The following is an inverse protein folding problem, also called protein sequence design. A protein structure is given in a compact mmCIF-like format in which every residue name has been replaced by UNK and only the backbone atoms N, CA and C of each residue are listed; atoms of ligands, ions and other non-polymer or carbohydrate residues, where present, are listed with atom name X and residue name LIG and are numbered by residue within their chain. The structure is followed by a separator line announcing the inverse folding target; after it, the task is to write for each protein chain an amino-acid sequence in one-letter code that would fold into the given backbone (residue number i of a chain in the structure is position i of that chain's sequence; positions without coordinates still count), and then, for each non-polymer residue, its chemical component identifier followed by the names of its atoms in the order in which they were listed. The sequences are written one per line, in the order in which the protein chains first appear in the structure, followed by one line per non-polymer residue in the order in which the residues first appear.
data_IF_406609758939
#
_entry.id   IF_406609758939
#
_cell.length_a   1.000
_cell.length_b   1.000
_cell.length_c   1.000
_cell.angle_alpha   90.00
_cell.angle_beta   90.00
_cell.angle_gamma   90.00
#
_symmetry.space_group_name_H-M   'P 1'
#
loop_
_entity.id
_entity.type
_entity.pdbx_description
1 polymer ?
#
# COMPACT_ATOMS: atom_id res chain seq x y z
N UNK A 1 13.49 -37.98 -12.84
CA UNK A 1 12.62 -37.12 -13.65
C UNK A 1 11.65 -36.81 -12.75
N UNK A 2 11.14 -36.22 -11.80
CA UNK A 2 10.58 -35.68 -10.83
C UNK A 2 10.55 -34.20 -10.44
N UNK A 3 11.66 -33.66 -11.06
CA UNK A 3 12.04 -32.37 -10.71
C UNK A 3 11.63 -31.18 -10.94
N UNK A 4 10.45 -31.52 -12.34
CA UNK A 4 10.29 -30.13 -13.11
C UNK A 4 8.73 -29.93 -13.34
N UNK A 5 7.93 -30.28 -11.66
CA UNK A 5 6.37 -30.47 -11.74
C UNK A 5 6.22 -29.11 -10.84
N UNK A 6 5.55 -28.01 -11.64
CA UNK A 6 4.90 -26.69 -11.03
C UNK A 6 3.14 -26.96 -10.09
N UNK A 7 3.03 -26.98 -9.05
CA UNK A 7 1.85 -26.51 -8.51
C UNK A 7 1.04 -24.94 -8.66
N UNK A 8 0.56 -24.86 -9.65
CA UNK A 8 -0.05 -23.33 -9.58
C UNK A 8 -1.79 -23.80 -9.07
N UNK A 9 -1.82 -22.52 -7.92
CA UNK A 9 -3.07 -22.63 -6.74
C UNK A 9 -4.07 -21.38 -7.34
N UNK A 10 -5.08 -21.36 -7.64
CA UNK A 10 -5.93 -20.20 -7.84
C UNK A 10 -6.69 -20.49 -6.18
N UNK A 11 -6.68 -19.08 -5.63
CA UNK A 11 -6.67 -19.17 -3.67
C UNK A 11 -7.88 -18.38 -3.96
N UNK A 12 -8.96 -19.73 -3.13
CA UNK A 12 -10.10 -19.06 -3.07
C UNK A 12 -10.46 -19.44 -1.24
N UNK A 13 -11.84 -18.81 -0.35
CA UNK A 13 -11.70 -19.37 0.88
C UNK A 13 -11.84 -20.45 1.19
N UNK A 14 -12.47 -21.30 0.67
CA UNK A 14 -13.20 -22.55 0.97
C UNK A 14 -12.45 -23.93 0.05
N UNK A 15 -12.58 -23.38 -1.22
CA UNK A 15 -11.96 -24.45 -2.49
C UNK A 15 -11.22 -24.17 -3.05
N UNK A 16 -10.20 -24.45 -2.95
CA UNK A 16 -9.24 -24.15 -4.36
C UNK A 16 -8.42 -24.55 -5.75
N UNK A 17 -8.66 -24.18 -6.48
CA UNK A 17 -8.24 -24.72 -7.84
C UNK A 17 -6.64 -25.03 -8.05
N UNK A 18 -6.34 -26.31 -8.06
CA UNK A 18 -4.79 -26.55 -8.50
C UNK A 18 -4.51 -27.16 -9.42
N UNK A 19 -3.71 -26.57 -10.48
CA UNK A 19 -3.27 -27.40 -11.74
C UNK A 19 -1.97 -27.76 -11.56
N UNK A 20 -1.41 -28.99 -11.76
CA UNK A 20 -0.12 -29.67 -11.92
C UNK A 20 0.02 -29.47 -13.50
N UNK A 21 1.50 -28.98 -13.47
CA UNK A 21 1.43 -28.52 -14.81
C UNK A 21 3.26 -28.68 -14.73
N UNK A 22 3.93 -28.95 -16.08
CA UNK A 22 5.56 -29.73 -16.38
C UNK A 22 5.76 -27.97 -16.56
N UNK A 23 7.05 -27.87 -16.64
CA UNK A 23 7.87 -26.68 -17.24
C UNK A 23 7.79 -26.26 -18.75
N UNK A 24 7.06 -27.35 -19.22
CA UNK A 24 7.03 -27.38 -20.98
C UNK A 24 5.44 -26.90 -21.15
N UNK A 25 4.69 -26.74 -20.18
CA UNK A 25 3.51 -26.59 -20.12
C UNK A 25 1.94 -27.29 -20.24
N UNK A 26 2.51 -28.52 -20.23
CA UNK A 26 1.74 -29.03 -20.47
C UNK A 26 1.14 -29.67 -18.98
N UNK A 27 -0.17 -29.71 -18.88
CA UNK A 27 -1.12 -29.94 -18.03
C UNK A 27 -1.14 -31.12 -17.47
N UNK A 28 -0.88 -32.02 -16.38
CA UNK A 28 -1.42 -33.13 -15.89
C UNK A 28 -2.73 -33.13 -15.05
N UNK A 29 -3.30 -32.38 -14.58
CA UNK A 29 -4.10 -32.14 -13.65
C UNK A 29 -4.83 -31.01 -13.26
N UNK A 30 -5.97 -30.40 -13.40
CA UNK A 30 -6.50 -29.54 -12.90
C UNK A 30 -8.25 -29.67 -12.09
N UNK A 31 -8.05 -29.07 -10.93
CA UNK A 31 -8.56 -29.78 -10.36
C UNK A 31 -9.42 -28.76 -8.77
N UNK A 32 -10.49 -29.03 -8.33
CA UNK A 32 -11.21 -28.11 -7.06
C UNK A 32 -10.57 -29.51 -6.24
N UNK A 33 -9.93 -28.44 -4.79
CA UNK A 33 -9.81 -29.44 -3.76
C UNK A 33 -10.05 -28.27 -2.43
N UNK A 34 -10.44 -29.22 -1.28
CA UNK A 34 -10.73 -28.56 0.13
C UNK A 34 -9.16 -27.78 0.40
N UNK A 35 -9.87 -27.02 1.39
CA UNK A 35 -8.45 -26.14 2.20
C UNK A 35 -7.62 -27.21 2.83
N UNK A 36 -8.34 -28.25 3.54
CA UNK A 36 -7.34 -29.59 4.25
C UNK A 36 -6.63 -30.13 2.85
N UNK A 37 -7.25 -30.46 1.41
CA UNK A 37 -6.01 -31.40 0.60
C UNK A 37 -5.74 -30.37 0.82
N UNK A 38 -5.19 -29.03 0.05
CA UNK A 38 -4.44 -28.21 0.17
C UNK A 38 -3.31 -27.97 1.32
N UNK A 39 -3.72 -28.09 2.48
CA UNK A 39 -2.54 -28.33 3.74
C UNK A 39 -2.01 -29.54 3.87
N UNK A 40 -2.54 -30.71 3.23
CA UNK A 40 -1.99 -32.05 3.34
C UNK A 40 -0.86 -32.17 2.21
N UNK A 41 -1.30 -31.36 0.84
CA UNK A 41 -0.48 -31.42 -0.63
C UNK A 41 0.85 -30.38 -0.17
N UNK A 42 0.99 -29.58 0.79
CA UNK A 42 1.70 -28.77 1.04
C UNK A 42 2.53 -29.14 2.03
N UNK A 43 2.05 -29.89 3.08
CA UNK A 43 2.91 -30.66 3.88
C UNK A 43 3.25 -32.12 4.39
N UNK A 44 2.76 -32.87 2.92
CA UNK A 44 3.07 -33.68 2.85
C UNK A 44 4.38 -33.82 2.09
N UNK A 45 4.80 -35.41 1.44
CA UNK A 45 6.14 -35.68 0.51
C UNK A 45 6.19 -34.39 -0.30
N UNK A 46 7.02 -33.70 -0.60
CA UNK A 46 7.16 -33.00 -1.29
C UNK A 46 7.49 -33.74 -2.75
N UNK A 47 6.20 -32.95 -4.14
CA UNK A 47 5.74 -33.47 -4.99
C UNK A 47 6.16 -32.34 -6.32
N UNK A 48 6.47 -31.16 -5.49
CA UNK A 48 6.97 -29.94 -6.65
C UNK A 48 7.95 -29.37 -6.89
N UNK A 49 8.67 -28.82 -7.55
CA UNK A 49 10.23 -28.32 -7.64
C UNK A 49 9.51 -26.85 -7.18
N UNK A 50 8.03 -26.14 -7.48
CA UNK A 50 7.81 -24.91 -7.63
C UNK A 50 6.46 -24.92 -7.09
N UNK A 51 5.99 -24.19 -6.58
CA UNK A 51 4.60 -23.77 -5.97
C UNK A 51 3.95 -21.99 -6.71
N UNK A 52 3.35 -21.88 -7.18
CA UNK A 52 3.04 -20.86 -7.24
C UNK A 52 1.49 -20.42 -7.19
N UNK A 53 0.82 -19.08 -6.86
CA UNK A 53 0.17 -18.44 -6.51
C UNK A 53 -0.30 -16.98 -6.92
N UNK A 54 -1.61 -16.42 -7.11
CA UNK A 54 -1.79 -15.39 -7.38
C UNK A 54 -1.83 -14.47 -5.89
N UNK A 55 -1.12 -13.25 -6.42
CA UNK A 55 -1.19 -12.36 -5.18
C UNK A 55 -2.64 -11.88 -4.54
N UNK A 56 -3.27 -12.81 -3.80
CA UNK A 56 -4.53 -12.25 -3.01
C UNK A 56 -4.92 -12.43 -1.77
N UNK A 57 -5.95 -12.22 -1.05
CA UNK A 57 -6.24 -11.93 0.22
C UNK A 57 -5.73 -14.03 0.93
N UNK A 58 -5.16 -13.82 1.69
CA UNK A 58 -4.31 -15.37 2.18
C UNK A 58 -2.93 -15.70 1.58
N UNK A 59 -2.67 -15.01 0.08
CA UNK A 59 -1.47 -15.75 -0.69
C UNK A 59 -0.25 -15.41 0.66
N UNK A 60 -0.19 -14.97 1.63
CA UNK A 60 1.07 -14.89 2.07
C UNK A 60 1.08 -15.79 3.27
N UNK A 61 -0.08 -16.29 3.68
CA UNK A 61 -0.03 -17.63 4.49
C UNK A 61 0.08 -18.59 4.10
N UNK A 62 -0.22 -19.15 2.58
CA UNK A 62 -0.19 -20.33 2.10
C UNK A 62 1.62 -20.04 1.47
N UNK A 63 1.94 -18.89 1.28
CA UNK A 63 3.24 -18.77 0.55
C UNK A 63 4.26 -19.39 2.14
N UNK A 64 3.80 -18.71 3.38
CA UNK A 64 4.75 -19.21 4.26
C UNK A 64 4.81 -20.21 4.33
N UNK A 65 3.68 -21.35 4.24
CA UNK A 65 3.33 -22.75 4.56
C UNK A 65 4.42 -23.55 4.07
N UNK A 66 4.11 -23.37 2.59
CA UNK A 66 4.84 -23.97 1.10
C UNK A 66 6.20 -23.26 1.84
N UNK A 67 6.64 -22.67 2.18
CA UNK A 67 8.24 -22.34 2.26
C UNK A 67 8.59 -22.86 3.60
N UNK A 68 7.72 -22.78 4.40
CA UNK A 68 7.75 -24.14 5.80
C UNK A 68 8.81 -25.18 5.37
N UNK A 69 7.93 -25.76 4.38
CA UNK A 69 8.24 -27.83 3.96
C UNK A 69 8.87 -27.22 2.67
N UNK A 70 9.71 -26.47 2.63
CA UNK A 70 10.98 -26.36 1.27
C UNK A 70 10.64 -26.11 -0.08
N UNK A 71 8.96 -25.78 -0.10
CA UNK A 71 9.37 -25.48 -1.49
C UNK A 71 9.93 -24.13 -1.84
N UNK A 72 10.26 -24.31 -3.44
CA UNK A 72 10.47 -22.79 -4.11
C UNK A 72 9.42 -22.14 -4.23
N UNK A 73 8.68 -20.73 -4.49
CA UNK A 73 7.66 -19.91 -4.68
C UNK A 73 7.89 -18.86 -4.88
N UNK A 74 6.37 -18.66 -6.02
CA UNK A 74 6.27 -17.47 -6.49
C UNK A 74 5.08 -16.94 -6.51
N UNK A 75 4.85 -15.85 -6.28
CA UNK A 75 3.29 -14.48 -6.25
C UNK A 75 3.37 -14.07 -7.49
N UNK A 76 2.40 -14.14 -8.05
CA UNK A 76 2.49 -13.77 -9.17
C UNK A 76 1.88 -12.47 -8.96
N UNK A 77 1.64 -11.26 -9.78
CA UNK A 77 1.15 -9.82 -9.22
C UNK A 77 -0.55 -9.95 -10.57
N UNK A 78 -1.75 -9.92 -9.77
CA UNK A 78 -2.78 -10.00 -10.42
C UNK A 78 -2.71 -9.96 -11.91
N UNK A 79 -1.93 -8.88 -12.20
CA UNK A 79 -1.97 -7.86 -13.51
C UNK A 79 -1.07 -8.37 -14.36
N UNK A 80 -0.31 -9.39 -13.99
CA UNK A 80 0.08 -10.25 -15.37
C UNK A 80 -0.82 -11.87 -15.04
N UNK A 81 -1.53 -12.37 -14.12
CA UNK A 81 -2.23 -13.19 -14.46
C UNK A 81 -3.66 -12.89 -15.55
N UNK A 82 -4.08 -11.59 -15.09
CA UNK A 82 -5.10 -11.17 -16.38
C UNK A 82 -4.95 -11.13 -17.22
N UNK A 83 -3.44 -10.82 -18.27
CA UNK A 83 -2.86 -10.38 -19.10
C UNK A 83 -2.55 -11.60 -19.80
N UNK A 84 -2.87 -13.07 -19.08
CA UNK A 84 -2.71 -14.59 -19.87
C UNK A 84 -3.92 -14.91 -19.80
N UNK A 85 -5.49 -14.58 -19.53
CA UNK A 85 -6.36 -14.79 -19.15
C UNK A 85 -6.93 -15.12 -21.19
N UNK A 86 -6.62 -15.96 -22.23
CA UNK A 86 -7.17 -15.91 -23.41
C UNK A 86 -8.32 -16.94 -23.29
N UNK A 87 -9.10 -17.32 -22.47
CA UNK A 87 -10.49 -17.54 -22.49
C UNK A 87 -10.68 -17.10 -21.61
N UNK A 88 -12.82 -17.99 -21.75
CA UNK A 88 -13.46 -16.82 -20.07
C UNK A 88 -12.52 -17.46 -19.23
N UNK A 89 -13.40 -16.69 -18.03
CA UNK A 89 -12.98 -16.37 -16.90
C UNK A 89 -13.58 -18.21 -15.72
N UNK A 90 -12.75 -18.48 -15.52
CA UNK A 90 -13.21 -20.05 -14.58
C UNK A 90 -12.06 -20.39 -13.83
N UNK A 91 -12.06 -21.38 -12.90
CA UNK A 91 -11.06 -20.98 -12.07
C UNK A 91 -9.74 -21.99 -12.73
N UNK A 92 -10.44 -22.64 -13.42
CA UNK A 92 -9.66 -23.68 -14.41
C UNK A 92 -8.82 -22.68 -15.17
N UNK A 93 -9.50 -21.83 -15.64
CA UNK A 93 -8.75 -21.06 -16.66
C UNK A 93 -7.35 -20.14 -15.81
N UNK A 94 -8.06 -19.84 -14.64
CA UNK A 94 -7.43 -19.01 -13.93
C UNK A 94 -6.06 -19.87 -13.51
N UNK A 95 -6.52 -20.74 -12.47
CA UNK A 95 -5.35 -21.80 -11.86
C UNK A 95 -3.82 -22.10 -13.02
N UNK A 96 -4.62 -22.42 -14.24
CA UNK A 96 -3.46 -22.40 -15.97
C UNK A 96 -2.63 -21.39 -15.75
N UNK A 97 -3.42 -19.55 -16.13
CA UNK A 97 -2.66 -18.95 -16.57
C UNK A 97 -2.32 -18.03 -15.31
N UNK A 98 -2.01 -19.02 -14.23
CA UNK A 98 -0.88 -18.75 -13.01
C UNK A 98 0.36 -19.14 -13.32
N UNK A 99 -0.21 -20.84 -13.46
CA UNK A 99 1.05 -21.64 -14.03
C UNK A 99 1.87 -20.96 -14.83
N UNK A 100 0.89 -20.90 -16.19
CA UNK A 100 2.10 -20.19 -17.06
C UNK A 100 2.83 -18.77 -17.18
N UNK A 101 2.23 -17.94 -16.37
CA UNK A 101 2.77 -16.53 -15.66
C UNK A 101 4.15 -16.76 -15.19
N UNK A 102 4.00 -17.90 -14.10
CA UNK A 102 5.23 -18.60 -13.78
C UNK A 102 6.86 -19.03 -14.50
N UNK A 103 6.19 -19.53 -15.57
CA UNK A 103 7.00 -19.52 -16.50
C UNK A 103 7.49 -18.84 -17.31
N UNK A 104 7.23 -17.72 -17.39
CA UNK A 104 7.83 -16.39 -17.99
C UNK A 104 9.15 -16.04 -17.40
N UNK A 105 9.87 -15.65 -17.92
CA UNK A 105 11.28 -15.06 -17.05
C UNK A 105 10.60 -13.17 -17.01
N UNK A 106 10.02 -12.93 -17.57
CA UNK A 106 10.17 -11.20 -17.66
C UNK A 106 8.96 -11.46 -16.22
N UNK A 107 8.36 -11.84 -15.73
CA UNK A 107 7.20 -11.79 -14.55
C UNK A 107 8.00 -12.10 -13.46
N UNK A 108 8.05 -10.82 -12.57
CA UNK A 108 8.94 -10.97 -11.15
C UNK A 108 7.73 -11.53 -10.62
N UNK A 109 8.82 -12.10 -9.41
CA UNK A 109 7.08 -12.84 -7.86
C UNK A 109 7.45 -11.35 -6.97
N UNK A 110 5.76 -11.42 -6.14
CA UNK A 110 5.86 -10.45 -5.44
C UNK A 110 6.27 -10.92 -3.87
N UNK A 111 6.95 -9.99 -3.35
CA UNK A 111 7.66 -10.45 -1.95
C UNK A 111 6.60 -10.78 -1.42
N UNK A 112 7.24 -11.71 -0.46
CA UNK A 112 6.02 -12.78 0.56
C UNK A 112 6.51 -11.57 1.74
N UNK A 113 5.53 -11.19 2.90
CA UNK A 113 5.33 -10.91 4.17
C UNK A 113 6.04 -11.80 5.09
N UNK A 114 6.68 -11.50 6.08
CA UNK A 114 6.38 -12.06 7.59
C UNK A 114 5.41 -12.31 8.23
N UNK A 115 5.36 -12.74 9.31
CA UNK A 115 4.09 -12.72 10.06
C UNK A 115 4.15 -11.41 11.12
N UNK A 116 4.76 -10.90 11.18
CA UNK A 116 5.73 -9.58 11.93
C UNK A 116 5.02 -8.19 10.82
N UNK A 117 5.43 -8.44 9.60
CA UNK A 117 5.59 -7.90 8.99
C UNK A 117 3.80 -7.50 8.47
N UNK A 118 3.44 -9.08 7.98
CA UNK A 118 2.12 -8.51 8.01
C UNK A 118 0.90 -7.84 9.25
N UNK A 119 1.69 -8.40 10.51
CA UNK A 119 0.58 -7.75 11.67
C UNK A 119 0.75 -6.51 11.57
N UNK A 120 2.03 -5.37 11.13
CA UNK A 120 2.02 -4.44 10.46
C UNK A 120 1.52 -3.73 9.48
N UNK A 121 1.50 -4.36 8.53
CA UNK A 121 0.20 -4.02 7.49
C UNK A 121 -1.14 -3.89 7.81
N UNK A 122 -1.22 -4.70 8.99
CA UNK A 122 -2.66 -4.65 9.55
C UNK A 122 -2.92 -3.60 10.71
N UNK A 123 -1.70 -3.52 11.30
CA UNK A 123 -2.23 -2.24 12.16
C UNK A 123 -2.40 -1.31 11.31
N UNK A 124 -1.68 -0.77 10.36
CA UNK A 124 -1.84 0.36 9.03
C UNK A 124 -2.94 0.52 8.80
N UNK A 125 -3.68 -0.64 8.44
CA UNK A 125 -5.18 -0.61 7.37
C UNK A 125 -5.96 -0.43 8.75
N UNK A 126 -6.01 -0.52 9.86
CA UNK A 126 -7.15 -0.69 11.06
C UNK A 126 -6.55 0.75 11.44
N UNK A 127 -5.39 1.46 11.88
CA UNK A 127 -5.45 3.16 11.54
C UNK A 127 -6.38 3.74 10.51
N UNK A 128 -5.73 3.32 9.49
CA UNK A 128 -6.54 3.90 8.17
C UNK A 128 -8.09 4.12 7.87
N UNK A 129 -8.64 2.73 8.55
CA UNK A 129 -10.33 2.44 8.23
C UNK A 129 -10.57 3.75 9.82
N UNK A 130 -9.95 3.32 10.70
CA UNK A 130 -10.44 4.70 11.66
C UNK A 130 -10.92 5.86 11.33
N UNK A 131 -9.35 6.71 11.03
CA UNK A 131 -9.11 7.69 10.10
C UNK A 131 -10.38 8.13 9.13
N UNK A 132 -10.77 6.82 8.46
CA UNK A 132 -12.14 7.17 7.48
C UNK A 132 -13.04 7.37 8.32
N UNK A 133 -13.62 6.34 8.67
CA UNK A 133 -14.87 6.83 9.99
C UNK A 133 -15.17 8.26 10.87
N UNK A 134 -13.73 7.75 11.44
CA UNK A 134 -13.83 9.92 12.07
C UNK A 134 -14.57 10.72 11.06
N UNK A 135 -13.58 10.70 10.00
CA UNK A 135 -14.23 11.53 8.90
C UNK A 135 -15.27 12.08 8.66
N UNK A 136 -15.76 10.75 7.89
CA UNK A 136 -17.30 10.45 7.46
C UNK A 136 -18.13 10.76 8.68
N UNK A 137 -18.08 10.06 10.12
CA UNK A 137 -19.07 10.75 11.02
C UNK A 137 -18.76 12.35 11.15
N UNK A 138 -17.53 12.72 11.29
CA UNK A 138 -17.15 14.24 11.09
C UNK A 138 -18.24 15.29 10.21
N UNK A 139 -18.25 14.71 9.14
CA UNK A 139 -18.68 15.20 7.97
C UNK A 139 -20.31 15.27 8.37
N UNK A 140 -21.09 13.83 8.48
CA UNK A 140 -22.08 13.51 8.63
C UNK A 140 -22.83 14.68 9.98
N UNK A 141 -22.15 14.75 10.95
CA UNK A 141 -22.26 15.43 12.16
C UNK A 141 -22.65 17.30 11.30
N UNK A 142 -21.53 18.00 10.66
CA UNK A 142 -21.67 18.73 10.02
C UNK A 142 -22.71 19.09 9.10
N UNK A 143 -22.93 18.42 8.44
CA UNK A 143 -24.32 18.00 7.89
C UNK A 143 -25.43 17.84 8.51
N UNK A 144 -25.22 17.71 9.11
CA UNK A 144 -26.76 17.62 9.93
C UNK A 144 -27.13 19.12 10.92
N UNK A 145 -26.32 19.70 11.29
CA UNK A 145 -26.00 21.10 11.95
C UNK A 145 -26.49 22.10 11.16
N UNK A 146 -25.63 21.77 9.68
CA UNK A 146 -25.89 22.82 8.55
C UNK A 146 -27.73 23.17 7.95
N UNK A 147 -28.54 21.36 8.49
CA UNK A 147 -29.69 21.65 8.06
C UNK A 147 -30.72 22.96 8.98
N UNK A 148 -30.17 22.87 9.91
CA UNK A 148 -30.52 24.00 11.38
C UNK A 148 -29.48 25.18 11.59
N UNK A 149 -28.92 25.74 10.72
CA UNK A 149 -28.90 27.10 9.95
C UNK A 149 -27.09 26.88 10.91
N UNK A 150 -26.36 25.95 11.13
CA UNK A 150 -25.22 26.00 12.33
C UNK A 150 -24.39 25.59 11.33
N UNK A 151 -23.21 26.37 11.03
CA UNK A 151 -22.14 26.20 10.06
C UNK A 151 -21.31 26.48 11.03
N UNK A 152 -20.00 25.09 10.95
CA UNK A 152 -18.92 25.33 11.34
C UNK A 152 -17.83 24.47 10.60
N UNK A 153 -16.48 26.00 10.90
CA UNK A 153 -15.34 25.60 10.34
C UNK A 153 -14.86 24.01 9.95
N UNK A 154 -13.94 23.60 8.82
CA UNK A 154 -13.87 22.44 8.48
C UNK A 154 -12.68 21.86 9.19
N UNK A 155 -12.11 20.76 9.69
CA UNK A 155 -11.50 20.07 10.52
C UNK A 155 -12.11 19.50 11.59
N UNK A 156 -11.46 18.16 12.57
CA UNK A 156 -12.07 17.62 13.99
C UNK A 156 -12.19 18.84 15.03
N UNK A 157 -10.97 19.50 15.23
CA UNK A 157 -10.49 20.17 16.05
C UNK A 157 -11.95 21.60 16.28
N UNK A 158 -12.74 22.11 15.58
CA UNK A 158 -13.27 22.96 15.66
C UNK A 158 -14.64 22.58 15.89
N UNK A 159 -14.90 21.10 15.12
CA UNK A 159 -16.08 20.60 15.37
C UNK A 159 -16.41 19.89 17.24
N UNK A 160 -15.14 19.31 16.92
CA UNK A 160 -15.36 18.63 18.77
C UNK A 160 -15.31 20.07 19.87
N UNK A 161 -14.80 21.16 19.91
CA UNK A 161 -14.78 22.24 20.60
C UNK A 161 -16.21 22.57 20.84
N UNK A 162 -17.13 22.68 19.55
CA UNK A 162 -18.60 23.37 19.45
C UNK A 162 -19.42 22.58 19.60
N UNK A 163 -19.40 21.22 19.85
CA UNK A 163 -20.31 20.36 19.61
C UNK A 163 -21.02 20.37 21.28
N UNK A 164 -20.02 20.34 22.28
CA UNK A 164 -21.10 20.66 23.71
C UNK A 164 -21.77 22.29 24.39
N UNK A 165 -21.66 23.22 23.44
CA UNK A 165 -21.76 24.62 23.75
C UNK A 165 -23.01 24.33 22.68
N UNK A 166 -22.79 23.32 21.69
CA UNK A 166 -24.43 23.37 20.25
C UNK A 166 -25.47 22.59 21.00
N UNK A 167 -24.76 21.47 22.02
CA UNK A 167 -26.02 20.85 23.08
C UNK A 167 -26.75 21.43 24.08
N UNK A 168 -25.70 21.94 24.98
CA UNK A 168 -26.15 22.57 25.73
C UNK A 168 -27.32 24.38 25.67
N UNK A 169 -27.15 24.55 24.46
CA UNK A 169 -27.67 25.60 23.78
C UNK A 169 -29.35 24.95 23.80
N UNK A 170 -30.04 25.92 24.47
CA UNK A 170 -31.87 25.31 24.46
C UNK A 170 -32.30 26.38 23.45
N UNK A 171 -31.81 27.46 22.88
CA UNK A 171 -32.47 28.39 21.69
C UNK A 171 -31.90 28.35 20.58
N UNK A 172 -30.93 27.36 20.11
CA UNK A 172 -30.22 27.20 18.76
C UNK A 172 -31.32 26.41 18.14
N UNK A 173 -32.53 26.11 18.56
CA UNK A 173 -34.15 25.07 17.69
C UNK A 173 -33.57 23.80 16.96
N UNK A 174 -32.54 23.32 17.42
CA UNK A 174 -32.19 22.10 17.80
C UNK A 174 -33.27 21.50 18.10
N UNK A 175 -34.03 20.12 17.43
CA UNK A 175 -35.02 19.19 18.77
C UNK A 175 -34.22 18.23 19.46
N UNK A 176 -34.44 17.43 20.02
CA UNK A 176 -34.62 16.75 21.09
C UNK A 176 -33.67 15.42 20.56
N UNK A 177 -34.27 14.85 19.07
CA UNK A 177 -34.14 13.53 18.75
C UNK A 177 -32.59 13.65 18.12
N UNK A 178 -32.05 15.20 17.34
CA UNK A 178 -31.15 16.05 17.09
C UNK A 178 -29.82 15.48 18.02
N UNK A 179 -30.36 16.44 18.63
CA UNK A 179 -29.37 16.75 20.13
C UNK A 179 -28.78 15.22 20.88
N UNK A 180 -30.14 14.21 20.94
CA UNK A 180 -29.51 12.96 21.02
C UNK A 180 -28.27 12.26 20.47
N UNK A 181 -28.55 12.24 18.96
CA UNK A 181 -27.88 11.51 17.76
C UNK A 181 -26.38 12.33 17.90
N UNK A 182 -26.66 13.63 17.92
CA UNK A 182 -25.20 14.50 18.52
C UNK A 182 -24.24 13.93 19.30
N UNK A 183 -25.07 14.08 20.47
CA UNK A 183 -24.47 13.79 21.78
C UNK A 183 -23.73 12.14 21.50
N UNK A 184 -24.60 10.71 21.42
CA UNK A 184 -24.03 9.68 20.38
C UNK A 184 -22.94 9.89 19.54
N UNK A 185 -23.20 10.81 18.86
CA UNK A 185 -21.86 10.46 17.55
C UNK A 185 -20.62 11.34 18.45
N UNK A 186 -20.51 12.40 19.13
CA UNK A 186 -19.38 13.12 19.97
C UNK A 186 -18.77 11.69 20.27
N UNK A 187 -19.23 10.98 21.48
CA UNK A 187 -18.74 9.76 22.03
C UNK A 187 -18.08 8.95 20.84
N UNK A 188 -18.59 8.73 20.02
CA UNK A 188 -17.80 8.12 19.23
C UNK A 188 -16.56 8.63 18.06
N UNK A 189 -16.94 9.86 18.36
CA UNK A 189 -15.53 10.48 17.26
C UNK A 189 -14.40 10.65 18.56
N UNK A 190 -15.03 10.73 19.77
CA UNK A 190 -14.03 10.87 20.67
C UNK A 190 -13.08 9.35 20.35
N UNK A 191 -14.10 8.26 20.58
CA UNK A 191 -13.34 6.96 20.80
C UNK A 191 -12.47 6.68 19.53
N UNK A 192 -12.97 6.93 18.05
CA UNK A 192 -11.88 6.87 16.92
C UNK A 192 -10.98 7.73 17.24
N UNK A 193 -10.85 8.69 17.86
CA UNK A 193 -9.47 9.88 18.10
C UNK A 193 -8.78 8.83 18.45
N UNK A 194 -9.16 8.42 20.27
CA UNK A 194 -8.21 7.82 20.74
C UNK A 194 -7.44 6.42 20.49
N UNK A 195 -8.82 5.82 19.14
CA UNK A 195 -8.06 4.37 18.86
C UNK A 195 -7.08 5.12 17.65
N UNK A 196 -7.07 6.23 17.08
CA UNK A 196 -6.12 6.60 16.07
C UNK A 196 -4.57 6.60 16.74
N UNK A 197 -4.66 7.27 17.81
CA UNK A 197 -3.84 8.11 18.75
C UNK A 197 -3.14 6.44 19.39
N UNK A 198 -3.53 5.55 19.88
CA UNK A 198 -3.14 4.15 20.32
C UNK A 198 -2.18 3.73 18.87
N UNK A 199 -2.51 3.52 17.79
CA UNK A 199 -2.36 3.02 16.97
C UNK A 199 -0.84 3.84 16.17
N UNK A 200 -1.11 5.32 15.76
CA UNK A 200 -0.22 6.00 15.85
C UNK A 200 0.97 5.70 17.34
N UNK A 201 0.72 5.76 18.27
CA UNK A 201 1.74 5.36 19.50
C UNK A 201 2.43 4.24 19.13
N UNK A 202 1.90 2.90 18.67
CA UNK A 202 2.29 1.54 18.47
C UNK A 202 3.12 1.57 17.01
N UNK A 203 2.85 2.11 15.90
CA UNK A 203 3.95 2.68 14.29
C UNK A 203 4.97 3.14 15.46
N UNK A 204 4.61 4.12 15.59
CA UNK A 204 5.94 5.47 16.46
C UNK A 204 7.22 4.27 17.17
N UNK A 205 6.21 3.83 18.13
CA UNK A 205 7.72 2.80 18.66
C UNK A 205 8.35 1.71 17.87
N UNK A 206 7.34 1.02 17.17
CA UNK A 206 8.27 0.63 16.25
C UNK A 206 8.80 0.89 15.26
N UNK A 207 8.42 2.07 15.00
CA UNK A 207 9.20 2.67 13.57
C UNK A 207 11.28 2.85 14.38
N UNK A 208 10.58 3.66 15.97
CA UNK A 208 11.80 3.69 16.32
C UNK A 208 12.78 2.69 16.77
N UNK A 209 12.68 1.23 16.98
CA UNK A 209 12.92 0.14 16.89
C UNK A 209 13.68 -0.47 15.86
N UNK A 210 12.97 -0.20 15.11
CA UNK A 210 13.45 -0.90 13.18
C UNK A 210 14.35 -0.41 12.79
N UNK A 211 15.66 -0.98 12.01
CA UNK A 211 16.79 0.15 11.66
C UNK A 211 16.49 0.24 10.18
N UNK A 212 15.64 -0.25 9.47
CA UNK A 212 14.95 0.23 8.11
C UNK A 212 13.98 1.35 8.10
N UNK A 213 13.55 1.12 9.01
CA UNK A 213 12.13 2.41 9.21
C UNK A 213 13.01 3.92 9.83
N UNK A 214 14.29 3.40 10.80
CA UNK A 214 14.93 4.56 10.91
C UNK A 214 16.10 4.85 10.27
N UNK A 215 16.26 4.26 9.24
CA UNK A 215 17.21 4.93 8.02
C UNK A 215 16.31 5.88 7.29
N UNK A 216 14.92 5.07 6.55
CA UNK A 216 13.63 5.76 5.85
C UNK A 216 13.25 7.12 6.41
N UNK A 217 12.88 7.25 7.80
CA UNK A 217 12.66 8.22 8.68
C UNK A 217 13.84 9.17 8.58
N UNK A 218 14.65 9.48 7.85
CA UNK A 218 15.74 10.57 7.62
C UNK A 218 15.79 10.93 6.37
N UNK A 219 14.73 10.48 5.13
CA UNK A 219 14.15 10.95 4.20
C UNK A 219 13.25 11.91 4.48
N UNK A 220 13.47 13.14 3.56
CA UNK A 220 12.33 14.54 3.58
C UNK A 220 10.96 14.13 3.03
N UNK A 221 10.17 14.25 4.36
CA UNK A 221 9.01 13.88 4.16
C UNK A 221 8.15 12.66 4.81
N UNK A 222 9.49 11.78 5.14
CA UNK A 222 8.94 10.65 5.92
C UNK A 222 8.81 10.37 6.80
N UNK A 223 7.90 10.41 7.10
CA UNK A 223 7.52 10.42 9.61
C UNK A 223 7.17 9.07 9.21
N UNK A 224 6.97 8.66 10.44
CA UNK A 224 6.68 7.06 11.05
C UNK A 224 5.95 6.20 10.00
N UNK A 225 4.81 6.86 9.92
CA UNK A 225 3.29 6.27 9.28
C UNK A 225 4.20 5.91 7.54
N UNK A 226 4.74 6.85 7.02
CA UNK A 226 5.44 6.43 5.72
C UNK A 226 6.53 5.70 5.74
N UNK A 227 7.55 5.59 6.98
CA UNK A 227 8.82 4.84 6.96
C UNK A 227 8.17 3.40 6.87
N UNK A 228 7.09 2.98 7.63
CA UNK A 228 6.31 1.79 8.31
C UNK A 228 5.82 1.53 6.41
N UNK A 229 4.86 2.13 6.00
CA UNK A 229 4.30 2.05 4.68
C UNK A 229 5.52 1.61 3.57
N UNK A 230 6.32 2.17 3.49
CA UNK A 230 7.63 1.92 2.84
C UNK A 230 8.48 0.65 2.81
N UNK A 231 8.53 0.19 4.26
CA UNK A 231 9.07 -0.82 4.38
C UNK A 231 8.39 -2.15 4.27
N UNK A 232 7.21 -2.03 4.62
CA UNK A 232 6.27 -3.27 4.21
C UNK A 232 6.12 -3.11 3.25
N UNK A 233 5.93 -2.21 1.98
CA UNK A 233 5.53 -2.33 0.90
C UNK A 233 7.11 -2.53 -0.17
N UNK A 234 8.07 -2.28 0.28
CA UNK A 234 9.34 -2.89 -0.66
C UNK A 234 9.62 -3.43 0.05
N UNK A 235 9.79 -4.26 0.93
CA UNK A 235 10.12 -5.67 1.67
C UNK A 235 11.65 -5.41 1.78
N UNK A 236 12.87 -6.06 1.34
CA UNK A 236 13.85 -6.46 0.91
C UNK A 236 14.41 -5.95 -0.37
N UNK A 237 13.63 -5.06 -1.11
CA UNK A 237 13.68 -4.49 -2.19
C UNK A 237 14.15 -5.56 -3.57
N UNK A 238 14.44 -6.65 -3.24
CA UNK A 238 15.38 -7.09 -4.02
C UNK A 238 13.82 -8.02 -5.39
N UNK A 239 12.69 -7.69 -5.15
CA UNK A 239 11.87 -7.79 -6.51
C UNK A 239 11.92 -6.66 -7.27
N UNK A 240 12.90 -5.27 -6.95
CA UNK A 240 13.03 -4.48 -7.78
C UNK A 240 13.97 -4.53 -8.60
N UNK A 241 14.58 -5.13 -9.78
CA UNK A 241 15.71 -4.66 -10.55
C UNK A 241 16.36 -3.11 -10.17
N UNK A 242 15.31 -2.25 -11.36
CA UNK A 242 15.56 -0.69 -10.77
C UNK A 242 15.11 -0.27 -9.96
N UNK A 243 15.56 0.94 -9.37
CA UNK A 243 14.42 1.57 -8.00
C UNK A 243 13.61 2.41 -8.58
N UNK A 244 13.60 2.44 -10.33
CA UNK A 244 12.02 3.25 -10.74
C UNK A 244 10.99 1.90 -10.66
N UNK A 245 11.39 1.30 -11.16
CA UNK A 245 9.93 0.00 -10.79
C UNK A 245 9.56 -0.29 -9.57
N UNK A 246 10.01 -0.07 -8.54
CA UNK A 246 9.02 0.57 -7.41
C UNK A 246 8.48 1.95 -7.33
N UNK A 247 9.15 2.75 -7.85
CA UNK A 247 8.37 4.21 -8.03
C UNK A 247 6.93 3.87 -8.86
N UNK A 248 7.16 3.27 -10.06
CA UNK A 248 6.18 2.47 -11.21
C UNK A 248 4.90 1.54 -10.16
N UNK A 249 5.76 0.81 -9.19
CA UNK A 249 4.58 -0.06 -8.92
C UNK A 249 3.89 0.61 -7.24
N UNK A 250 4.10 1.74 -6.57
CA UNK A 250 3.44 2.38 -5.98
C UNK A 250 2.70 3.66 -7.00
N UNK A 251 2.60 3.66 -8.23
CA UNK A 251 1.93 4.60 -8.80
C UNK A 251 2.47 6.06 -9.11
N UNK A 252 3.68 6.38 -9.14
CA UNK A 252 4.36 7.38 -8.72
C UNK A 252 4.87 8.00 -10.27
N UNK A 253 5.45 7.07 -11.01
CA UNK A 253 5.86 7.62 -12.48
C UNK A 253 4.42 7.54 -13.57
N UNK A 254 4.77 8.61 -14.56
CA UNK A 254 3.49 8.90 -15.29
C UNK A 254 3.22 7.84 -16.55
N UNK A 255 2.34 7.86 -16.95
CA UNK A 255 2.26 7.14 -18.29
C UNK A 255 2.70 7.66 -19.32
N UNK A 256 3.67 6.22 -20.11
CA UNK A 256 4.09 6.73 -21.47
C UNK A 256 3.45 6.19 -22.44
N UNK A 257 2.80 6.65 -23.66
CA UNK A 257 2.28 6.54 -24.54
C UNK A 257 3.40 6.51 -25.82
N UNK A 258 3.71 5.70 -26.57
CA UNK A 258 4.52 5.72 -28.14
C UNK A 258 3.94 5.22 -28.85
N UNK A 259 3.59 6.28 -30.16
CA UNK A 259 3.24 5.56 -31.59
C UNK A 259 3.84 6.32 -32.82
N UNK A 260 4.56 5.74 -33.50
CA UNK A 260 5.18 6.08 -34.41
C UNK A 260 6.36 6.85 -33.98
N UNK A 261 7.43 6.40 -33.31
CA UNK A 261 8.45 7.48 -32.81
C UNK A 261 8.48 8.61 -31.94
N UNK A 262 6.81 8.91 -31.80
CA UNK A 262 6.56 10.19 -31.11
C UNK A 262 5.79 9.76 -29.32
N UNK A 263 7.13 10.20 -29.11
CA UNK A 263 6.35 9.67 -27.12
C UNK A 263 5.88 10.54 -26.41
N UNK A 264 4.18 10.10 -25.92
CA UNK A 264 4.07 11.31 -24.97
C UNK A 264 3.79 10.89 -23.73
N UNK A 265 4.21 11.64 -22.72
CA UNK A 265 4.06 11.51 -21.12
C UNK A 265 2.87 12.08 -20.80
N UNK A 266 2.35 10.98 -20.11
CA UNK A 266 0.95 11.67 -19.80
C UNK A 266 0.87 11.85 -17.92
N UNK A 267 -0.03 12.01 -17.46
CA UNK A 267 -0.26 12.20 -16.10
C UNK A 267 -0.28 10.81 -15.62
N UNK A 268 0.23 10.79 -14.19
CA UNK A 268 0.32 9.56 -12.96
C UNK A 268 -0.99 9.17 -12.91
N UNK A 269 -1.07 7.42 -13.55
CA UNK A 269 -2.15 6.64 -13.00
C UNK A 269 -3.61 6.96 -12.02
N UNK A 270 -4.46 7.01 -12.50
CA UNK A 270 -5.48 6.92 -10.96
C UNK A 270 -5.46 5.31 -10.25
N UNK A 271 -5.58 4.71 -10.85
CA UNK A 271 -5.08 2.97 -10.54
C UNK A 271 -4.05 2.82 -10.46
N UNK A 272 -3.79 2.71 -9.21
CA UNK A 272 -2.46 1.74 -8.87
C UNK A 272 -2.83 0.44 -7.73
N UNK A 273 -1.42 0.19 -7.31
CA UNK A 273 -1.85 -0.99 -6.44
C UNK A 273 -1.55 -0.72 -4.94
N UNK A 274 -1.04 0.65 -4.23
CA UNK A 274 -1.00 1.01 -2.90
C UNK A 274 -1.38 2.90 -3.26
N UNK A 275 -2.80 2.96 -3.41
CA UNK A 275 -3.11 4.28 -3.29
C UNK A 275 -2.93 4.92 -2.23
N UNK A 276 -2.94 4.01 -0.91
CA UNK A 276 -2.79 4.63 0.24
C UNK A 276 -1.12 5.21 0.47
N UNK A 277 -0.31 4.52 0.07
CA UNK A 277 0.95 4.74 0.24
C UNK A 277 1.84 5.94 -0.57
N UNK A 278 0.49 5.90 -1.13
CA UNK A 278 1.02 6.79 -2.73
C UNK A 278 0.44 8.30 -2.00
N UNK A 279 -0.66 8.31 -1.38
CA UNK A 279 -1.35 9.29 -0.69
C UNK A 279 -0.16 9.99 0.47
N UNK A 280 -0.35 9.11 1.64
CA UNK A 280 0.66 9.45 2.50
C UNK A 280 2.30 10.05 1.75
N UNK A 281 2.50 9.74 0.83
CA UNK A 281 4.28 9.83 0.22
C UNK A 281 3.92 11.34 -0.24
N UNK A 282 3.04 11.55 -1.00
CA UNK A 282 2.21 12.85 -1.65
C UNK A 282 1.93 13.95 -0.41
N UNK A 283 1.64 13.77 0.40
CA UNK A 283 1.30 14.61 1.43
C UNK A 283 2.76 14.79 2.27
N UNK A 284 3.14 13.97 2.86
CA UNK A 284 4.77 14.08 3.25
C UNK A 284 5.94 15.06 2.15
N UNK A 285 5.47 15.13 0.72
CA UNK A 285 6.56 15.71 0.00
C UNK A 285 5.73 17.28 -0.46
N UNK A 286 4.03 16.89 -0.24
CA UNK A 286 4.09 18.62 -0.07
C UNK A 286 4.12 19.03 0.92
N UNK A 287 4.53 18.88 2.60
CA UNK A 287 4.78 19.22 3.59
C UNK A 287 6.60 20.37 3.11
N UNK A 288 7.29 18.98 2.51
CA UNK A 288 8.36 19.71 2.09
C UNK A 288 8.18 20.95 1.03
N UNK A 289 7.50 20.79 -0.16
CA UNK A 289 7.56 21.95 -0.81
C UNK A 289 7.14 22.91 -0.47
N UNK A 290 5.92 23.23 0.69
CA UNK A 290 5.47 24.12 1.31
C UNK A 290 6.64 24.66 2.23
N UNK A 291 7.63 24.00 3.19
CA UNK A 291 8.91 24.32 3.40
C UNK A 291 9.68 24.89 2.77
N UNK A 292 9.93 24.16 1.66
CA UNK A 292 10.95 25.21 0.78
C UNK A 292 10.50 26.43 -0.10
N UNK A 293 9.19 26.79 -0.56
CA UNK A 293 8.67 27.60 -0.73
C UNK A 293 8.58 28.82 0.39
N UNK A 294 8.97 28.79 1.56
CA UNK A 294 8.59 29.52 2.73
C UNK A 294 10.37 30.08 3.06
N UNK A 295 11.51 29.47 2.50
CA UNK A 295 12.70 29.46 3.03
C UNK A 295 13.58 29.57 1.98
N UNK A 296 15.44 29.92 1.95
CA UNK A 296 16.21 29.55 1.28
C UNK A 296 16.15 28.29 1.21
N UNK A 297 16.83 27.77 -0.08
CA UNK A 297 17.60 26.16 0.05
C UNK A 297 18.34 25.43 0.64
N UNK A 298 18.66 24.87 1.41
CA UNK A 298 19.66 24.25 2.38
C UNK A 298 20.21 23.04 1.47
N UNK A 299 19.67 22.50 1.28
CA UNK A 299 20.20 21.10 0.70
C UNK A 299 20.67 21.36 -1.20
N UNK A 300 21.28 20.19 -1.93
CA UNK A 300 20.90 20.12 -3.55
C UNK A 300 20.09 19.47 -3.94
N UNK A 301 19.18 18.65 -3.12
CA UNK A 301 17.68 18.14 -3.21
C UNK A 301 16.41 19.23 -3.08
N UNK A 302 16.63 20.00 -2.08
CA UNK A 302 15.90 21.14 -1.93
C UNK A 302 16.41 22.89 -3.21
N UNK A 303 17.12 22.60 -3.73
CA UNK A 303 17.56 23.44 -4.46
C UNK A 303 16.55 22.87 -6.00
N UNK A 304 16.90 21.77 -5.81
CA UNK A 304 15.95 21.01 -7.32
C UNK A 304 14.94 20.81 -7.56
N UNK A 305 14.20 20.87 -5.83
CA UNK A 305 12.79 20.76 -5.59
C UNK A 305 12.45 22.24 -5.97
N UNK A 306 12.89 23.31 -5.75
CA UNK A 306 12.63 24.58 -5.56
C UNK A 306 12.24 25.34 -7.28
N UNK A 307 13.80 24.53 -7.92
CA UNK A 307 13.62 24.91 -9.78
C UNK A 307 12.66 23.67 -10.27
N UNK A 308 12.11 22.75 -9.48
CA UNK A 308 10.98 22.15 -9.87
C UNK A 308 9.42 22.58 -9.85
N UNK A 309 9.68 23.40 -8.85
CA UNK A 309 8.27 24.24 -8.24
C UNK A 309 8.21 25.27 -9.37
N UNK A 310 9.11 26.02 -9.87
CA UNK A 310 8.80 27.12 -10.53
C UNK A 310 8.46 27.00 -12.35
N UNK A 311 9.16 25.58 -12.45
CA UNK A 311 9.12 25.03 -13.68
C UNK A 311 7.81 23.94 -13.96
N UNK A 312 7.14 23.65 -12.86
CA UNK A 312 6.03 22.80 -13.09
C UNK A 312 4.87 22.89 -11.79
N UNK A 313 4.91 23.92 -11.14
CA UNK A 313 3.91 23.72 -9.88
C UNK A 313 4.19 23.08 -8.55
N UNK A 314 3.69 23.65 -7.68
CA UNK A 314 3.95 22.60 -6.33
C UNK A 314 3.45 21.25 -6.62
N UNK A 315 1.91 20.95 -7.01
CA UNK A 315 1.72 19.68 -6.95
C UNK A 315 2.47 18.54 -7.93
N UNK A 316 2.93 19.05 -8.92
CA UNK A 316 3.91 17.98 -9.77
C UNK A 316 5.37 17.87 -8.96
N UNK A 317 6.10 19.12 -8.45
CA UNK A 317 7.33 18.72 -7.92
C UNK A 317 6.99 18.06 -6.96
N UNK A 318 5.73 17.96 -5.94
CA UNK A 318 5.28 17.06 -4.84
C UNK A 318 5.60 15.79 -5.54
N UNK A 319 4.96 15.34 -6.44
CA UNK A 319 4.88 14.16 -7.50
C UNK A 319 6.23 13.54 -7.18
N UNK A 320 7.25 14.43 -7.91
CA UNK A 320 8.77 14.23 -8.26
C UNK A 320 9.49 13.88 -6.95
N UNK A 321 9.28 14.99 -6.27
CA UNK A 321 9.79 14.15 -5.14
C UNK A 321 9.11 12.77 -4.55
N UNK A 322 7.94 12.72 -3.96
CA UNK A 322 7.59 11.39 -3.85
C UNK A 322 8.08 10.12 -4.67
N UNK A 323 8.45 10.34 -6.23
CA UNK A 323 9.27 9.39 -6.53
C UNK A 323 10.45 9.24 -6.53
N UNK A 324 11.69 10.54 -6.17
CA UNK A 324 12.59 10.22 -5.56
C UNK A 324 12.89 9.60 -4.50
N UNK A 325 12.23 10.24 -3.33
CA UNK A 325 12.25 9.41 -1.82
C UNK A 325 11.93 7.92 -2.02
N UNK A 326 11.03 7.53 -2.92
CA UNK A 326 10.54 5.83 -2.87
C UNK A 326 11.73 5.18 -3.66
N UNK A 327 12.44 5.67 -4.52
CA UNK A 327 14.10 5.60 -5.80
C UNK A 327 15.19 5.24 -4.57
N UNK A 328 15.14 6.31 -3.66
CA UNK A 328 16.23 6.75 -2.42
C UNK A 328 16.24 5.30 -1.29
N UNK A 329 14.77 5.32 -0.98
CA UNK A 329 14.58 4.13 -0.27
C UNK A 329 14.64 3.09 -0.59
N UNK A 330 14.65 2.23 -1.69
CA UNK A 330 14.85 1.05 -2.51
C UNK A 330 16.46 0.91 -2.30
N UNK A 331 16.91 2.21 -2.58
CA UNK A 331 18.41 1.92 -2.41
C UNK A 331 19.20 1.38 -1.17
N UNK A 332 18.65 2.36 0.16
CA UNK A 332 19.02 2.38 1.29
C UNK A 332 18.56 0.60 1.98
N UNK A 333 17.48 0.30 1.28
CA UNK A 333 16.80 -1.06 1.32
C UNK A 333 18.26 -2.11 1.63
N UNK A 334 18.26 -1.96 -0.34
CA UNK A 334 19.40 -2.74 -0.63
C UNK A 334 20.83 -3.05 -0.45
N UNK A 335 21.47 -1.39 0.07
CA UNK A 335 22.51 -1.48 0.51
C UNK A 335 22.85 -0.77 1.95
N UNK A 336 23.70 -1.58 2.69
CA UNK A 336 23.71 -0.78 4.16
C UNK A 336 24.63 0.50 4.46
N UNK A 337 23.87 1.12 3.53
CA UNK A 337 24.32 2.67 3.28
C UNK A 337 23.20 3.73 4.01
N UNK A 338 23.95 4.65 4.49
CA UNK A 338 23.16 5.39 5.19
C UNK A 338 22.64 6.90 4.07
N UNK A 339 21.84 7.71 4.58
CA UNK A 339 21.23 8.90 3.95
C UNK A 339 21.77 9.99 4.98
N UNK A 340 22.60 10.98 3.82
CA UNK A 340 23.08 11.93 3.86
C UNK A 340 22.68 13.03 3.06
N UNK A 341 21.60 14.11 3.14
CA UNK A 341 21.27 14.96 2.15
C UNK A 341 22.26 15.91 2.26
N UNK A 342 23.09 16.19 0.71
CA UNK A 342 23.61 17.28 0.66
C UNK A 342 23.70 18.20 0.68
N UNK A 343 24.74 18.96 1.07
CA UNK A 343 24.40 20.48 1.63
C UNK A 343 24.91 21.20 0.68
N UNK A 344 24.20 22.71 0.28
CA UNK A 344 24.57 23.35 -0.35
C UNK A 344 25.84 23.91 -0.33
N UNK A 345 27.56 23.51 -1.50
CA UNK A 345 28.63 24.33 -1.21
C UNK A 345 28.08 26.03 -1.93
N UNK A 346 28.56 26.71 -0.70
CA UNK A 346 28.86 28.00 -0.19
C UNK A 346 29.48 28.49 -1.98
#
# INVERSE_FOLDING_TARGET
MEDNLILAIDLAKNSFQVCYMRINGEVLMNKAISRTSLIRLLTGKKKFSLVVMEACGGSHYWARLAKKNNYEIKVIPPRAVTGLQLKQKTDKNDAYAIGVAALLPHISSCSQMSEEEQGLQCLDRARALQIAQRTALSNQMRGFLMEFGIVLPKGITPLVKRIPEILEDAENGLPDSLRQVLASQSDLLAMYTEQIEYYDGLITEHVSQNKICKKLSKLEGVGPIVALGLMVRLGNGKEFVRSRDASACIGLTPKQHSTGGKERIGHISKSCADKRLRSLLYQGAMSIVYKVTLRAPTTEKERWLKSMIERRGKKIAAIALANKTVRTAVALIKSDSEYHPLAIQA
#
